data_IF_744607663294
#
_entry.id   IF_744607663294
#
_cell.length_a   1.000
_cell.length_b   1.000
_cell.length_c   1.000
_cell.angle_alpha   90.00
_cell.angle_beta   90.00
_cell.angle_gamma   90.00
#
_symmetry.space_group_name_H-M   'P 1'
#
loop_
_entity.id
_entity.type
_entity.pdbx_description
1 polymer ?
#
# COMPACT_ATOMS: atom_id res chain seq x y z
N UNK A 1 -6.74 2.60 10.41
CA UNK A 1 -5.95 1.12 9.90
C UNK A 1 -4.73 1.35 11.35
N UNK A 2 -4.85 0.15 11.96
CA UNK A 2 -3.59 -0.03 13.07
C UNK A 2 -2.40 -0.93 12.20
N UNK A 3 -1.47 0.20 11.98
CA UNK A 3 0.07 0.02 10.96
C UNK A 3 0.55 -1.49 11.73
N UNK A 4 1.00 -2.45 11.05
CA UNK A 4 1.76 -3.50 11.04
C UNK A 4 3.27 -3.51 10.32
N UNK A 5 3.06 -2.79 9.56
CA UNK A 5 4.41 -2.88 8.35
C UNK A 5 4.53 -1.51 7.78
N UNK A 6 5.21 -1.15 7.33
CA UNK A 6 5.79 0.05 6.33
C UNK A 6 6.84 0.38 5.49
N UNK A 7 6.53 0.61 4.37
CA UNK A 7 7.76 0.95 3.53
C UNK A 7 7.67 2.55 3.64
N UNK A 8 9.25 2.98 3.74
CA UNK A 8 9.40 4.33 4.02
C UNK A 8 9.99 4.94 2.33
N UNK A 9 9.36 5.90 1.30
CA UNK A 9 9.47 6.17 0.27
C UNK A 9 10.55 7.67 0.34
N UNK A 10 9.95 8.47 1.15
CA UNK A 10 10.53 9.66 0.80
C UNK A 10 10.38 10.04 2.81
N UNK A 11 10.80 11.43 2.98
CA UNK A 11 10.84 11.83 4.14
C UNK A 11 9.27 12.20 4.53
N UNK A 12 8.30 12.37 3.80
CA UNK A 12 6.86 12.35 3.89
C UNK A 12 5.86 12.07 3.29
N UNK A 13 6.45 10.99 2.59
CA UNK A 13 5.69 9.71 1.73
C UNK A 13 5.91 8.42 2.39
N UNK A 14 4.87 7.36 2.85
CA UNK A 14 5.25 5.75 2.96
C UNK A 14 3.98 5.33 2.10
N UNK A 15 4.09 3.92 2.19
CA UNK A 15 3.20 3.10 1.93
C UNK A 15 3.10 2.18 3.80
N UNK A 16 1.94 1.98 3.93
CA UNK A 16 1.64 1.48 5.32
C UNK A 16 0.90 0.38 5.27
N UNK A 17 1.37 -0.39 5.97
CA UNK A 17 -0.16 -2.17 6.01
C UNK A 17 -0.32 -2.68 7.44
N UNK A 18 -1.66 -2.65 7.45
CA UNK A 18 -1.98 -3.40 8.73
C UNK A 18 -3.47 -3.84 8.82
N UNK A 19 -4.05 -3.54 9.59
CA UNK A 19 -5.16 -3.71 10.52
C UNK A 19 -6.65 -3.43 9.88
N UNK A 20 -7.44 -2.86 9.20
CA UNK A 20 -8.44 -1.97 8.73
C UNK A 20 -9.10 -1.42 10.19
N UNK A 21 -9.59 -0.52 10.22
CA UNK A 21 -10.28 0.08 11.39
C UNK A 21 -11.69 -0.35 11.93
N UNK A 22 -12.32 -0.22 10.21
CA UNK A 22 -13.39 -1.47 9.99
C UNK A 22 -13.63 -2.58 10.41
N UNK A 23 -12.81 -3.33 9.97
CA UNK A 23 -12.49 -5.02 10.11
C UNK A 23 -11.35 -5.83 10.70
N UNK A 24 -11.06 -5.53 11.87
CA UNK A 24 -9.84 -6.17 12.36
C UNK A 24 -9.06 -7.19 11.41
N UNK A 25 -9.91 -8.33 11.25
CA UNK A 25 -9.40 -9.25 10.62
C UNK A 25 -9.10 -9.14 8.92
N UNK A 26 -9.40 -7.92 8.57
CA UNK A 26 -8.89 -7.55 6.74
C UNK A 26 -7.58 -6.42 7.01
N UNK A 27 -6.72 -7.35 6.21
CA UNK A 27 -5.74 -6.14 5.87
C UNK A 27 -5.97 -5.30 4.99
N UNK A 28 -5.45 -4.15 5.40
CA UNK A 28 -5.46 -2.51 4.32
C UNK A 28 -4.14 -2.49 4.04
N UNK A 29 -3.87 -1.76 3.04
CA UNK A 29 -2.88 -0.43 2.72
C UNK A 29 -3.29 0.70 2.72
N UNK A 30 -2.32 1.45 3.27
CA UNK A 30 -2.52 2.84 2.78
C UNK A 30 -1.49 3.73 2.04
N UNK A 31 -1.77 4.71 1.27
CA UNK A 31 -0.75 5.56 0.52
C UNK A 31 -0.75 6.86 1.45
N UNK A 32 0.43 6.72 2.29
CA UNK A 32 0.16 7.69 3.81
C UNK A 32 1.37 9.06 3.07
N UNK A 33 0.45 9.96 2.74
CA UNK A 33 1.36 11.50 2.98
C UNK A 33 1.13 12.00 4.42
N UNK A 34 2.35 12.19 4.93
CA UNK A 34 2.43 12.93 6.33
C UNK A 34 2.06 14.73 5.18
N UNK A 35 1.30 15.40 6.36
CA UNK A 35 1.22 17.04 6.44
C UNK A 35 2.63 17.69 7.11
N UNK A 36 3.17 17.91 5.99
CA UNK A 36 4.62 18.69 6.57
C UNK A 36 4.99 19.66 7.61
N UNK A 37 3.78 20.08 7.74
CA UNK A 37 3.35 21.26 9.13
C UNK A 37 3.19 20.76 10.56
N UNK A 38 2.38 19.75 10.49
CA UNK A 38 1.98 19.04 11.62
C UNK A 38 2.48 17.60 11.56
N UNK A 39 3.05 16.91 10.96
CA UNK A 39 3.56 15.65 11.00
C UNK A 39 2.29 14.86 10.75
N UNK A 40 1.21 15.19 10.58
CA UNK A 40 0.23 14.25 10.76
C UNK A 40 -0.68 13.97 9.35
N UNK A 41 -1.35 12.52 9.35
CA UNK A 41 -1.55 12.65 7.49
C UNK A 41 -2.45 13.71 7.45
N UNK A 42 -2.46 13.82 5.80
CA UNK A 42 -2.90 14.21 4.98
C UNK A 42 -3.68 13.82 4.31
N UNK A 43 -5.15 13.92 4.74
CA UNK A 43 -6.42 12.98 4.04
C UNK A 43 -6.21 13.37 2.63
N UNK A 44 -6.07 14.75 2.59
CA UNK A 44 -6.28 15.17 0.69
C UNK A 44 -5.10 14.32 -0.25
N UNK A 45 -3.79 14.58 0.30
CA UNK A 45 -3.14 14.16 -0.53
C UNK A 45 -3.25 11.89 -0.37
N UNK A 46 -3.98 11.92 0.93
CA UNK A 46 -3.83 10.04 0.53
C UNK A 46 -5.49 9.92 0.05
N UNK A 47 -6.04 10.79 -0.83
CA UNK A 47 -7.25 10.67 -1.21
C UNK A 47 -7.51 10.16 -2.51
N UNK A 48 -6.86 10.61 -3.35
CA UNK A 48 -6.23 10.37 -4.53
C UNK A 48 -4.98 9.78 -5.18
N UNK A 49 -4.81 8.53 -5.31
CA UNK A 49 -3.51 7.40 -5.37
C UNK A 49 -2.41 7.98 -6.83
N UNK A 50 -1.83 9.01 -7.08
CA UNK A 50 -1.05 9.25 -8.52
C UNK A 50 -0.66 7.65 -8.87
N UNK A 51 -0.57 7.25 -10.53
CA UNK A 51 -0.14 6.33 -10.90
C UNK A 51 1.36 5.49 -10.30
N UNK A 52 2.10 6.40 -10.24
CA UNK A 52 3.58 6.29 -9.72
C UNK A 52 3.63 5.27 -8.14
N UNK A 53 2.29 5.81 -7.15
CA UNK A 53 2.07 5.57 -5.81
C UNK A 53 1.65 4.32 -5.92
N UNK A 54 0.31 3.78 -6.79
CA UNK A 54 0.09 3.05 -7.06
C UNK A 54 0.55 1.44 -7.73
N UNK A 55 1.98 2.08 -8.98
CA UNK A 55 2.43 1.12 -8.92
C UNK A 55 3.36 0.20 -7.94
N UNK A 56 4.11 1.49 -7.18
CA UNK A 56 4.76 1.16 -5.79
C UNK A 56 4.17 0.61 -4.89
N UNK A 57 3.13 0.59 -4.80
CA UNK A 57 1.78 -0.16 -3.87
C UNK A 57 2.25 -1.30 -4.16
N UNK A 58 2.09 -1.57 -5.36
CA UNK A 58 1.80 -3.19 -5.50
C UNK A 58 3.04 -3.73 -5.72
N UNK A 59 4.80 -3.13 -5.96
CA UNK A 59 5.76 -3.63 -6.22
C UNK A 59 5.95 -4.34 -4.85
N UNK A 60 6.11 -3.01 -3.91
CA UNK A 60 6.19 -3.16 -2.22
C UNK A 60 5.14 -4.00 -1.82
N UNK A 61 3.98 -4.22 -2.08
CA UNK A 61 3.58 -5.63 -1.75
C UNK A 61 3.89 -6.50 -1.36
N UNK A 62 4.24 -7.04 -3.25
CA UNK A 62 4.60 -8.35 -3.12
C UNK A 62 6.44 -8.48 -2.81
N UNK A 63 7.23 -7.92 -2.59
CA UNK A 63 8.12 -7.55 -2.28
C UNK A 63 8.19 -7.46 -0.51
N UNK A 64 7.30 -6.95 0.16
CA UNK A 64 7.20 -7.48 1.53
C UNK A 64 6.18 -8.79 1.68
N UNK A 65 5.89 -9.57 0.93
CA UNK A 65 5.50 -10.47 1.35
C UNK A 65 4.05 -10.56 1.80
N UNK A 66 3.30 -9.33 1.23
CA UNK A 66 1.70 -9.52 1.46
C UNK A 66 0.81 -10.03 0.80
N UNK A 67 1.26 -10.58 -0.29
CA UNK A 67 0.47 -11.64 -1.20
C UNK A 67 1.26 -13.40 -1.08
N UNK A 68 0.41 -13.97 -1.48
CA UNK A 68 0.57 -15.22 -0.86
C UNK A 68 1.07 -15.96 -2.07
N UNK A 69 1.53 -17.25 -2.20
CA UNK A 69 2.12 -17.20 -3.91
C UNK A 69 1.21 -17.77 -4.29
N UNK A 70 0.04 -18.43 -3.79
CA UNK A 70 -1.02 -18.28 -5.01
C UNK A 70 -1.89 -17.12 -5.56
N UNK A 71 -1.93 -16.07 -4.77
CA UNK A 71 -2.15 -14.58 -5.05
C UNK A 71 -1.47 -14.39 -6.31
N UNK A 72 -0.15 -14.83 -6.04
CA UNK A 72 0.95 -14.31 -6.93
C UNK A 72 1.43 -14.96 -8.33
N UNK A 73 0.55 -16.31 -8.19
CA UNK A 73 0.32 -16.91 -9.54
C UNK A 73 -0.73 -16.83 -10.07
N UNK A 74 -1.64 -16.53 -9.86
CA UNK A 74 -3.25 -16.19 -9.81
C UNK A 74 -3.04 -14.89 -11.00
N UNK A 75 -1.89 -13.86 -10.50
CA UNK A 75 -2.13 -12.02 -11.23
C UNK A 75 -1.06 -12.44 -12.64
N UNK A 76 0.49 -13.38 -11.85
CA UNK A 76 0.88 -13.93 -12.99
C UNK A 76 0.25 -14.38 -14.30
N UNK A 77 -0.75 -15.85 -14.16
CA UNK A 77 -1.43 -16.30 -14.75
C UNK A 77 -2.45 -15.06 -15.61
N UNK A 78 -3.08 -14.01 -14.97
CA UNK A 78 -3.68 -12.95 -15.68
C UNK A 78 -3.01 -12.32 -16.59
N UNK A 79 -2.37 -11.44 -16.06
CA UNK A 79 -0.59 -11.22 -16.77
C UNK A 79 -0.24 -11.76 -18.20
N UNK A 80 0.50 -12.83 -18.18
CA UNK A 80 0.65 -13.45 -18.88
C UNK A 80 -0.90 -13.68 -19.92
N UNK A 81 -1.93 -13.53 -19.85
CA UNK A 81 -3.25 -13.61 -21.01
C UNK A 81 -3.46 -12.28 -21.15
N UNK A 82 -2.56 -11.24 -20.95
CA UNK A 82 -2.73 -9.81 -21.65
C UNK A 82 -1.78 -9.32 -22.18
N UNK A 83 -0.95 -9.94 -22.17
CA UNK A 83 0.73 -10.20 -22.68
C UNK A 83 0.70 -10.92 -23.87
#
# INVERSE_FOLDING_TARGET
MKVTDKFQDTSNHSIEWGNATFNINQISIRNRYDNIQTGKFNKAGSGEIPWNDFKLMIKQSILKKKLTNSELAEILKDIANVI
#
